data_IF_106755298023
#
_entry.id   IF_106755298023
#
_cell.length_a   1.000
_cell.length_b   1.000
_cell.length_c   1.000
_cell.angle_alpha   90.00
_cell.angle_beta   90.00
_cell.angle_gamma   90.00
#
_symmetry.space_group_name_H-M   'P 1'
#
loop_
_entity.id
_entity.type
_entity.pdbx_description
1 polymer ?
#
# COMPACT_ATOMS: atom_id res chain seq x y z
N UNK A 1 -22.62 -7.10 4.47
CA UNK A 1 -20.57 -7.00 4.76
C UNK A 1 -20.25 -6.59 3.74
N UNK A 2 -19.24 -5.33 4.03
CA UNK A 2 -18.71 -5.08 3.33
C UNK A 2 -16.80 -5.09 3.75
N UNK A 3 -16.16 -6.47 3.06
CA UNK A 3 -14.66 -6.35 3.45
C UNK A 3 -13.75 -5.18 2.49
N UNK A 4 -13.28 -4.86 3.28
CA UNK A 4 -11.93 -3.39 2.36
C UNK A 4 -11.05 -3.92 3.27
N UNK A 5 -9.87 -3.33 2.31
CA UNK A 5 -8.44 -3.59 2.81
C UNK A 5 -7.87 -2.14 2.90
N UNK A 6 -7.62 -1.82 3.78
CA UNK A 6 -6.55 0.05 3.98
C UNK A 6 -5.42 -0.36 4.35
N UNK A 7 -4.22 0.34 3.95
CA UNK A 7 -2.72 0.48 4.50
C UNK A 7 -2.76 1.71 4.71
N UNK A 8 -2.00 2.11 5.63
CA UNK A 8 -0.89 3.31 5.91
C UNK A 8 0.27 3.38 5.60
N UNK A 9 1.03 4.28 4.89
CA UNK A 9 2.37 4.26 4.62
C UNK A 9 2.90 5.39 5.11
N UNK A 10 3.85 5.50 6.19
CA UNK A 10 4.80 6.14 6.57
C UNK A 10 6.25 6.32 6.41
N UNK A 11 6.38 7.16 5.42
CA UNK A 11 7.96 7.12 5.19
C UNK A 11 9.14 8.14 5.74
N UNK A 12 10.45 7.43 5.80
CA UNK A 12 11.45 8.10 7.03
C UNK A 12 11.70 9.43 6.71
N UNK A 13 11.46 10.29 5.59
CA UNK A 13 11.38 10.92 5.39
C UNK A 13 10.72 11.77 4.93
N UNK A 14 9.72 11.55 4.08
CA UNK A 14 8.00 12.36 3.62
C UNK A 14 6.95 11.88 4.88
N UNK A 15 6.90 11.72 6.08
CA UNK A 15 6.48 11.43 7.40
C UNK A 15 5.04 10.21 6.68
N UNK A 16 3.86 10.86 6.84
CA UNK A 16 2.46 10.22 6.46
C UNK A 16 2.22 10.41 4.82
N UNK A 17 2.57 9.06 3.89
CA UNK A 17 2.30 8.98 2.86
C UNK A 17 0.72 9.18 1.96
N UNK A 18 0.39 8.65 3.10
CA UNK A 18 -1.22 7.84 2.86
C UNK A 18 -2.48 8.95 3.33
N UNK A 19 -2.08 10.39 3.77
CA UNK A 19 -2.44 11.01 4.52
C UNK A 19 -3.54 11.81 3.25
N UNK A 20 -4.89 11.84 3.94
CA UNK A 20 -5.94 11.95 3.12
C UNK A 20 -6.47 11.40 2.09
N UNK A 21 -5.87 10.41 1.85
CA UNK A 21 -6.49 9.22 0.31
C UNK A 21 -7.38 8.28 0.73
N UNK A 22 -8.16 8.36 1.37
CA UNK A 22 -9.77 7.85 1.60
C UNK A 22 -10.37 8.57 1.92
N UNK A 23 -11.79 8.28 0.95
CA UNK A 23 -12.98 9.06 1.15
C UNK A 23 -13.58 8.37 2.00
N UNK A 24 -13.62 7.49 2.43
CA UNK A 24 -14.05 7.39 4.15
C UNK A 24 -13.15 7.77 5.58
N UNK A 25 -14.04 8.89 6.26
CA UNK A 25 -13.53 9.63 7.25
C UNK A 25 -13.30 8.75 8.52
N UNK A 26 -14.17 7.62 8.29
CA UNK A 26 -13.35 6.39 9.63
C UNK A 26 -11.67 6.05 9.64
N UNK A 27 -11.33 6.09 7.97
CA UNK A 27 -10.47 5.62 7.69
C UNK A 27 -9.29 6.71 6.67
N UNK A 28 -9.28 8.03 6.58
CA UNK A 28 -9.04 9.15 5.90
C UNK A 28 -7.54 9.72 5.53
N UNK A 29 -6.52 8.98 6.50
CA UNK A 29 -5.29 8.78 6.47
C UNK A 29 -4.80 7.61 5.91
N UNK A 30 -5.65 6.71 5.25
CA UNK A 30 -5.48 5.18 5.10
C UNK A 30 -5.54 5.57 3.25
N UNK A 31 -5.11 4.35 2.38
CA UNK A 31 -5.01 4.09 0.97
C UNK A 31 -5.97 2.93 1.16
N UNK A 32 -7.46 3.01 0.60
CA UNK A 32 -7.61 2.27 0.24
C UNK A 32 -7.19 0.73 -0.69
N UNK A 33 -7.27 -0.29 -0.64
CA UNK A 33 -6.98 -1.07 -1.80
C UNK A 33 -8.04 -1.75 -2.18
N UNK A 34 -7.51 -2.22 -3.49
CA UNK A 34 -8.25 -3.08 -4.55
C UNK A 34 -7.35 -4.50 -4.25
N UNK A 35 -6.25 -4.63 -4.24
CA UNK A 35 -5.79 -6.03 -4.30
C UNK A 35 -4.23 -6.03 -3.15
N UNK A 36 -4.18 -7.10 -2.08
CA UNK A 36 -3.08 -7.10 -1.69
C UNK A 36 -2.55 -9.01 -1.81
N UNK A 37 -1.20 -8.62 -2.19
CA UNK A 37 -0.56 -10.24 -1.67
C UNK A 37 0.96 -9.80 -1.12
N UNK A 38 0.65 -10.94 -0.39
CA UNK A 38 1.66 -11.35 0.64
C UNK A 38 2.11 -12.22 0.17
N UNK A 39 3.62 -12.44 -0.30
CA UNK A 39 4.51 -13.86 -0.49
C UNK A 39 5.71 -14.18 0.31
N UNK A 40 6.03 -15.22 0.31
CA UNK A 40 7.31 -15.43 1.39
C UNK A 40 8.13 -16.30 0.21
N UNK A 41 9.30 -15.57 0.70
CA UNK A 41 10.75 -16.45 0.02
C UNK A 41 10.59 -17.89 -0.11
N UNK A 42 11.20 -18.47 -0.92
CA UNK A 42 11.72 -19.89 -1.26
C UNK A 42 12.38 -20.59 -0.16
N UNK A 43 13.44 -19.41 0.59
CA UNK A 43 14.56 -20.11 1.37
C UNK A 43 14.02 -20.46 2.68
N UNK A 44 12.40 -21.16 3.01
CA UNK A 44 12.49 -21.56 4.27
C UNK A 44 12.18 -20.66 5.81
N UNK A 45 12.72 -19.22 5.23
CA UNK A 45 12.22 -18.05 6.58
C UNK A 45 10.55 -18.40 6.50
N UNK A 46 10.45 -17.87 7.73
CA UNK A 46 8.84 -17.61 8.30
C UNK A 46 8.28 -16.32 7.31
N UNK A 47 9.07 -15.58 7.32
CA UNK A 47 8.67 -14.78 6.96
C UNK A 47 8.23 -13.61 5.86
N UNK A 48 7.10 -12.74 5.69
CA UNK A 48 6.75 -11.87 4.59
C UNK A 48 7.67 -11.47 3.74
N UNK A 49 8.20 -11.69 2.51
CA UNK A 49 9.49 -10.92 2.12
C UNK A 49 9.54 -10.06 0.49
N UNK A 50 8.02 -9.90 0.67
CA UNK A 50 7.76 -9.41 -0.89
C UNK A 50 5.75 -9.15 -0.44
N UNK A 51 5.76 -7.86 -0.58
CA UNK A 51 4.27 -7.18 -0.50
C UNK A 51 3.94 -6.51 -1.90
N UNK A 52 2.86 -6.71 -2.20
CA UNK A 52 2.39 -6.20 -3.88
C UNK A 52 0.60 -5.78 -3.51
N UNK A 53 1.03 -4.75 -4.00
CA UNK A 53 -0.71 -3.94 -3.86
C UNK A 53 -1.41 -3.06 -5.05
N UNK A 54 -2.58 -2.88 -5.17
CA UNK A 54 -3.39 -2.04 -6.14
C UNK A 54 -3.87 -1.35 -5.40
N UNK A 55 -3.55 0.04 -5.88
CA UNK A 55 -4.76 1.24 -5.31
C UNK A 55 -5.25 2.46 -6.66
N UNK A 56 -5.58 3.01 -6.36
CA UNK A 56 -6.31 4.05 -7.21
C UNK A 56 -4.87 5.19 -7.46
N UNK A 57 -4.91 6.21 -8.29
CA UNK A 57 -4.02 6.67 -8.81
C UNK A 57 -4.84 8.11 -7.42
N UNK A 58 -4.18 8.50 -7.02
CA UNK A 58 -4.41 9.47 -5.71
C UNK A 58 -3.04 10.68 -4.75
N UNK A 59 -3.57 11.26 -3.79
CA UNK A 59 -2.40 11.55 -2.94
C UNK A 59 -1.30 11.38 -2.63
N UNK A 60 -0.87 9.71 -2.45
CA UNK A 60 0.11 9.33 -2.30
C UNK A 60 1.13 8.86 -3.22
N UNK A 61 0.44 9.01 -4.85
CA UNK A 61 1.07 8.41 -5.63
C UNK A 61 2.58 9.31 -6.08
N UNK A 62 2.15 10.64 -6.27
CA UNK A 62 3.13 11.58 -6.32
C UNK A 62 4.49 11.27 -5.19
N UNK A 63 4.54 10.78 -3.77
CA UNK A 63 4.82 10.33 -2.78
C UNK A 63 5.40 9.17 -2.62
N UNK A 64 4.87 8.33 -3.51
CA UNK A 64 5.03 7.17 -3.58
C UNK A 64 6.69 6.92 -4.68
N UNK A 65 5.75 7.68 -5.98
CA UNK A 65 7.03 8.12 -7.19
C UNK A 65 8.17 8.46 -6.41
N UNK A 66 8.33 9.46 -5.19
CA UNK A 66 9.41 10.31 -5.07
C UNK A 66 10.16 9.06 -3.69
N UNK A 67 9.60 8.10 -3.18
CA UNK A 67 10.38 7.53 -2.31
C UNK A 67 10.85 6.18 -2.83
N UNK A 68 10.33 5.90 -4.25
CA UNK A 68 11.53 5.08 -4.90
C UNK A 68 12.33 5.73 -5.77
N UNK A 69 12.58 7.01 -6.09
CA UNK A 69 13.26 7.36 -6.73
C UNK A 69 14.52 7.67 -5.11
N UNK A 70 13.88 8.23 -4.46
CA UNK A 70 14.72 8.16 -3.25
C UNK A 70 15.27 7.10 -2.30
N UNK A 71 14.83 6.02 -2.78
CA UNK A 71 15.48 4.86 -1.86
C UNK A 71 15.00 4.97 -0.49
N UNK A 72 13.82 5.38 -0.38
CA UNK A 72 13.36 5.92 1.47
C UNK A 72 12.71 4.38 1.86
N UNK A 73 12.97 4.37 3.14
CA UNK A 73 12.75 3.34 3.77
C UNK A 73 11.43 3.97 4.39
N UNK A 74 10.17 2.56 3.90
CA UNK A 74 8.84 2.79 4.85
C UNK A 74 8.17 1.83 5.74
N UNK A 75 7.08 2.81 6.61
CA UNK A 75 6.60 1.77 7.49
C UNK A 75 5.27 1.52 6.57
N UNK A 76 4.24 0.05 6.60
CA UNK A 76 3.49 -0.19 6.39
C UNK A 76 2.69 -0.75 7.24
N UNK A 77 1.20 -0.32 7.18
CA UNK A 77 0.02 -0.60 8.21
C UNK A 77 -0.79 -1.28 7.27
N UNK A 78 -1.27 -2.93 7.53
CA UNK A 78 -2.39 -3.11 6.49
C UNK A 78 -3.66 -3.27 8.02
N UNK A 79 -4.56 -2.65 7.01
CA UNK A 79 -5.98 -2.77 8.07
C UNK A 79 -6.62 -3.88 7.08
N UNK A 80 -7.31 -4.80 7.90
CA UNK A 80 -8.42 -5.34 7.16
C UNK A 80 -9.58 -5.20 8.21
N UNK A 81 -10.87 -4.27 7.02
CA UNK A 81 -12.44 -4.09 7.81
C UNK A 81 -13.40 -4.84 7.46
N UNK A 82 -13.84 -5.17 8.76
CA UNK A 82 -15.45 -5.36 8.25
C UNK A 82 -16.46 -4.68 8.75
N UNK A 83 -17.23 -4.00 7.81
CA UNK A 83 -18.23 -2.59 7.82
C UNK A 83 -17.99 -1.66 8.62
N UNK A 84 -16.36 -1.30 8.01
CA UNK A 84 -15.39 -0.42 8.82
C UNK A 84 -14.99 -0.50 10.12
N UNK A 85 -15.05 -1.67 10.76
CA UNK A 85 -14.41 -1.77 11.60
C UNK A 85 -13.31 -2.73 11.23
N UNK A 86 -11.98 -2.14 11.95
CA UNK A 86 -10.54 -2.87 12.37
C UNK A 86 -10.92 -4.59 12.79
N UNK A 87 -10.45 -4.90 11.81
CA UNK A 87 -10.56 -6.83 12.53
C UNK A 87 -9.17 -7.52 12.64
N UNK A 88 -8.41 -7.33 11.93
CA UNK A 88 -7.16 -7.18 11.62
C UNK A 88 -5.78 -5.89 11.32
N UNK A 89 -4.69 -5.91 12.05
CA UNK A 89 -4.08 -5.28 11.56
C UNK A 89 -2.50 -6.29 11.41
N UNK A 90 -1.70 -5.54 10.41
CA UNK A 90 -0.18 -5.94 10.15
C UNK A 90 0.61 -4.92 9.90
N UNK A 91 1.93 -4.87 10.66
CA UNK A 91 2.87 -4.04 10.00
C UNK A 91 4.18 -4.71 9.50
N UNK A 92 4.69 -3.83 8.93
CA UNK A 92 6.03 -4.19 8.11
C UNK A 92 6.88 -3.43 8.46
N UNK A 93 7.70 -3.49 9.13
CA UNK A 93 8.76 -2.49 8.91
C UNK A 93 10.30 -2.67 8.29
N UNK A 94 10.86 -1.26 7.93
CA UNK A 94 12.14 -1.61 7.30
C UNK A 94 11.93 -1.98 5.13
N UNK A 95 10.87 -1.70 4.94
CA UNK A 95 9.77 -1.59 3.64
C UNK A 95 10.55 -0.90 2.38
N UNK A 96 11.18 -0.84 1.23
CA UNK A 96 11.20 -0.61 -0.05
C UNK A 96 11.03 -0.32 -1.30
N UNK A 97 10.47 0.68 -1.79
CA UNK A 97 9.63 0.43 -2.75
C UNK A 97 10.81 -0.22 -4.00
N UNK A 98 10.13 -1.35 -4.71
CA UNK A 98 10.98 -1.96 -5.97
C UNK A 98 10.20 -1.01 -7.02
N UNK A 99 8.76 -1.15 -7.29
CA UNK A 99 8.16 -1.28 -8.37
C UNK A 99 6.71 -0.31 -8.62
N UNK A 100 6.82 0.49 -9.17
CA UNK A 100 5.08 1.37 -9.29
C UNK A 100 4.85 1.46 -10.88
N UNK A 101 3.94 0.15 -11.23
CA UNK A 101 3.21 0.12 -12.49
C UNK A 101 2.12 1.31 -12.57
N UNK A 102 1.85 2.25 -13.05
CA UNK A 102 0.63 3.63 -13.11
C UNK A 102 0.39 2.96 -14.71
N UNK A 103 -1.34 2.43 -14.41
CA UNK A 103 -2.18 2.14 -15.75
C UNK A 103 -3.64 2.63 -15.71
N UNK A 104 -3.15 3.53 -17.35
CA UNK A 104 -4.31 4.29 -17.75
C UNK A 104 -5.08 3.53 -18.55
N UNK A 105 -6.12 2.78 -18.03
CA UNK A 105 -7.14 2.24 -19.13
C UNK A 105 -8.24 2.83 -19.85
N UNK A 106 -7.84 3.22 -20.81
CA UNK A 106 -8.58 4.33 -21.92
C UNK A 106 -10.22 3.23 -22.59
N UNK A 107 -10.33 2.04 -22.23
CA UNK A 107 -10.90 1.08 -23.37
C UNK A 107 -11.88 0.89 -21.70
N UNK A 108 -11.72 0.48 -20.69
CA UNK A 108 -12.51 -0.38 -20.15
C UNK A 108 -13.72 0.98 -19.02
N UNK A 109 -13.12 2.00 -19.19
CA UNK A 109 -13.26 3.19 -18.15
C UNK A 109 -13.43 3.22 -16.88
N UNK A 110 -12.36 2.40 -16.28
CA UNK A 110 -11.86 2.25 -15.28
C UNK A 110 -11.33 3.78 -14.69
N UNK A 111 -11.18 3.86 -13.61
CA UNK A 111 -10.27 4.72 -12.73
C UNK A 111 -8.84 4.67 -13.38
N UNK A 112 -7.71 5.52 -13.15
CA UNK A 112 -6.52 4.79 -13.27
C UNK A 112 -6.23 4.13 -12.01
N UNK A 113 -5.16 2.85 -11.89
CA UNK A 113 -4.41 2.51 -10.90
C UNK A 113 -3.03 2.32 -11.13
N UNK A 114 -2.51 1.73 -9.65
CA UNK A 114 -1.35 1.89 -9.41
C UNK A 114 -1.48 0.49 -9.11
N UNK A 115 -0.10 -0.71 -9.29
CA UNK A 115 0.01 -1.66 -9.05
C UNK A 115 1.63 -1.60 -8.60
N UNK A 116 2.21 -1.63 -7.18
CA UNK A 116 3.10 -0.81 -6.27
C UNK A 116 3.64 -2.40 -5.57
N UNK A 117 4.87 -2.78 -5.87
CA UNK A 117 5.85 -4.00 -5.64
C UNK A 117 6.72 -3.53 -3.99
N UNK A 118 6.60 -3.97 -2.97
CA UNK A 118 7.73 -3.72 -2.02
C UNK A 118 8.45 -4.95 -1.93
N UNK A 119 9.50 -4.41 -1.52
CA UNK A 119 10.90 -5.47 -0.69
C UNK A 119 10.41 -5.11 0.98
N UNK A 120 10.56 -6.38 1.48
CA UNK A 120 11.11 -6.10 2.80
C UNK A 120 12.76 -6.43 3.11
N UNK A 121 12.83 -5.88 3.91
CA UNK A 121 14.57 -6.36 4.24
C UNK A 121 14.47 -7.11 5.69
N UNK A 122 14.36 -8.53 5.86
CA UNK A 122 15.25 -8.99 6.62
C UNK A 122 16.39 -8.69 7.54
#
# INVERSE_FOLDING_TARGET
MQYTTYMEILGAEQGLLSKNCSGNDAHKDKIQLHSLELSKGIDGLNDIEKIIFEKNVDGASPLLLNAIDKNEHLELTVFQCIDDKITHEFKFDNALIEKINTIFSYENKKSPYEKIQIKLKG
#
